data_IF_112647020511
#
_entry.id   IF_112647020511
#
_cell.length_a   1.000
_cell.length_b   1.000
_cell.length_c   1.000
_cell.angle_alpha   90.00
_cell.angle_beta   90.00
_cell.angle_gamma   90.00
#
_symmetry.space_group_name_H-M   'P 1'
#
loop_
_entity.id
_entity.type
_entity.pdbx_description
1 polymer ?
#
# COMPACT_ATOMS: atom_id res chain seq x y z
N UNK A 1 5.94 10.43 0.15
CA UNK A 1 6.74 10.94 -0.76
C UNK A 1 4.99 11.13 -1.92
N UNK A 2 5.09 12.17 -3.15
CA UNK A 2 4.36 12.10 -3.91
C UNK A 2 4.85 12.53 -5.28
N UNK A 3 4.87 11.80 -6.14
CA UNK A 3 4.97 12.29 -7.44
C UNK A 3 3.75 12.06 -8.38
N UNK A 4 3.62 13.02 -9.21
CA UNK A 4 3.34 13.11 -10.46
C UNK A 4 3.84 13.47 -11.58
N UNK A 5 3.55 12.09 -12.63
CA UNK A 5 3.83 11.27 -14.14
C UNK A 5 2.80 11.21 -14.95
N UNK A 6 2.67 11.94 -15.84
CA UNK A 6 1.73 11.80 -16.93
C UNK A 6 0.00 11.69 -16.55
N UNK A 7 -0.08 12.71 -15.51
CA UNK A 7 -1.47 12.76 -15.00
C UNK A 7 -1.69 11.60 -14.10
N UNK A 8 -1.02 10.59 -13.41
CA UNK A 8 -1.15 9.66 -12.73
C UNK A 8 -0.59 10.35 -11.24
N UNK A 9 -0.95 10.26 -10.12
CA UNK A 9 -0.21 10.66 -8.88
C UNK A 9 0.09 9.66 -8.36
N UNK A 10 1.14 9.17 -7.90
CA UNK A 10 1.99 8.24 -7.12
C UNK A 10 2.04 8.52 -5.74
N UNK A 11 1.57 7.70 -4.84
CA UNK A 11 2.24 7.87 -3.43
C UNK A 11 2.91 6.47 -3.15
N UNK A 12 3.99 6.80 -2.37
CA UNK A 12 4.67 5.56 -1.57
C UNK A 12 5.24 5.78 -0.80
N UNK A 13 5.63 4.55 0.38
CA UNK A 13 5.84 4.57 1.20
C UNK A 13 7.03 3.44 1.61
N UNK A 14 7.92 3.27 2.41
CA UNK A 14 9.35 2.23 2.95
C UNK A 14 8.22 1.81 4.06
N UNK A 15 8.47 0.30 4.19
CA UNK A 15 7.77 -0.66 5.18
C UNK A 15 8.71 -1.64 5.75
N UNK A 16 10.06 -1.58 6.70
CA UNK A 16 11.38 -2.48 6.46
C UNK A 16 11.85 -3.00 5.30
N UNK A 17 11.90 -3.63 4.63
CA UNK A 17 12.34 -4.30 3.28
C UNK A 17 11.48 -4.21 2.09
N UNK A 18 9.99 -3.25 2.45
CA UNK A 18 9.25 -3.29 1.62
C UNK A 18 8.77 -2.16 1.14
N UNK A 19 8.81 -1.80 -0.58
CA UNK A 19 8.24 -0.64 -0.54
C UNK A 19 6.87 -0.93 -1.67
N UNK A 20 5.77 -0.03 -0.77
CA UNK A 20 4.66 0.51 -1.04
C UNK A 20 4.54 1.39 -2.43
N UNK A 21 4.03 1.34 -3.24
CA UNK A 21 3.45 2.43 -4.42
C UNK A 21 1.68 1.92 -4.60
N UNK A 22 0.93 2.98 -4.61
CA UNK A 22 -0.17 2.89 -4.74
C UNK A 22 0.07 4.53 -5.87
N UNK A 23 -0.78 4.34 -7.08
CA UNK A 23 -0.89 4.80 -8.18
C UNK A 23 -2.37 5.29 -8.11
N UNK A 24 -2.51 6.12 -8.58
CA UNK A 24 -4.13 7.08 -9.16
C UNK A 24 -4.70 7.75 -10.07
N UNK A 25 -5.59 7.64 -10.49
CA UNK A 25 -5.83 8.27 -12.05
C UNK A 25 -6.90 9.21 -12.03
N UNK A 26 -7.13 10.37 -12.98
CA UNK A 26 -8.57 10.91 -13.03
C UNK A 26 -9.28 11.77 -11.28
N UNK A 27 -10.26 10.54 -10.97
CA UNK A 27 -11.28 11.20 -9.98
C UNK A 27 -10.01 11.02 -8.59
N UNK A 28 -9.29 10.33 -8.33
CA UNK A 28 -7.78 10.13 -7.35
C UNK A 28 -7.52 10.90 -7.26
N UNK A 29 -7.16 11.78 -6.39
CA UNK A 29 -6.43 12.97 -6.02
C UNK A 29 -5.16 12.15 -4.87
N UNK A 30 -4.01 13.26 -4.18
CA UNK A 30 -3.08 13.23 -3.75
C UNK A 30 -3.25 12.82 -2.22
N UNK A 31 -4.73 13.55 -1.67
CA UNK A 31 -5.00 13.06 -0.71
C UNK A 31 -5.98 11.41 -0.69
N UNK A 32 -6.55 11.11 -1.64
CA UNK A 32 -6.94 9.67 -1.42
C UNK A 32 -6.32 8.58 -1.21
N UNK A 33 -5.10 9.07 -2.24
CA UNK A 33 -4.22 7.75 -2.09
C UNK A 33 -2.90 7.74 -1.06
N UNK A 34 -3.15 9.19 -0.81
CA UNK A 34 -2.87 9.11 0.79
C UNK A 34 -3.35 8.88 2.18
N UNK A 35 -4.61 8.73 1.77
CA UNK A 35 -5.43 7.80 2.52
C UNK A 35 -5.37 6.33 2.54
N UNK A 36 -5.26 5.55 1.10
CA UNK A 36 -4.82 4.66 0.81
C UNK A 36 -3.72 3.67 1.26
N UNK A 37 -2.79 4.78 0.80
CA UNK A 37 -1.40 4.21 1.44
C UNK A 37 -0.99 3.67 2.99
N UNK A 38 -2.13 4.48 4.03
CA UNK A 38 -2.32 4.46 5.41
C UNK A 38 -2.80 3.46 5.71
N UNK A 39 -4.06 3.14 4.93
CA UNK A 39 -4.75 1.98 5.80
C UNK A 39 -4.25 0.27 4.78
N UNK A 40 -3.43 0.53 3.63
CA UNK A 40 -2.03 -0.36 3.65
C UNK A 40 -1.54 -0.59 4.18
N UNK A 41 -0.95 0.41 4.59
CA UNK A 41 0.02 0.24 4.93
C UNK A 41 0.18 -0.08 6.93
N UNK A 42 -0.99 0.20 7.88
CA UNK A 42 -1.91 -0.38 8.96
C UNK A 42 -1.81 -1.77 8.24
N UNK A 43 -2.54 -2.18 8.08
CA UNK A 43 -3.17 -3.94 7.29
C UNK A 43 -1.72 -4.44 6.99
N UNK A 44 -0.41 -4.12 6.49
CA UNK A 44 0.49 -4.77 6.28
C UNK A 44 0.97 -4.93 7.51
N UNK A 45 1.58 -3.99 8.78
CA UNK A 45 1.55 -4.23 9.99
C UNK A 45 0.51 -5.18 11.12
N UNK A 46 -0.10 -5.23 10.39
CA UNK A 46 -1.34 -5.80 11.48
C UNK A 46 -0.81 -7.28 10.72
N UNK A 47 -0.75 -7.96 9.74
CA UNK A 47 -0.33 -8.91 9.30
C UNK A 47 0.64 -9.56 9.67
N UNK A 48 1.54 -8.92 9.47
CA UNK A 48 3.18 -8.91 10.22
C UNK A 48 3.76 -9.10 11.50
N UNK A 49 2.74 -8.27 11.90
CA UNK A 49 3.23 -8.30 13.36
C UNK A 49 4.27 -7.38 13.80
N UNK A 50 5.16 -7.06 12.96
CA UNK A 50 6.32 -6.07 12.70
C UNK A 50 6.69 -5.82 11.70
N UNK A 51 7.94 -4.82 11.51
CA UNK A 51 8.24 -4.63 10.11
C UNK A 51 8.09 -5.59 9.23
N UNK A 52 8.15 -6.16 7.97
CA UNK A 52 8.27 -6.54 7.25
C UNK A 52 9.18 -6.95 6.82
N UNK A 53 9.90 -8.03 6.49
CA UNK A 53 11.25 -8.36 6.06
C UNK A 53 10.48 -9.04 4.62
N UNK A 54 11.22 -8.93 3.35
CA UNK A 54 10.85 -10.05 2.00
C UNK A 54 10.05 -10.96 2.54
N UNK A 55 10.76 -11.80 3.04
CA UNK A 55 10.60 -13.37 3.28
C UNK A 55 9.20 -13.45 4.21
N UNK A 56 8.93 -12.84 5.59
CA UNK A 56 8.07 -12.94 6.11
C UNK A 56 6.49 -12.44 5.34
N UNK A 57 6.86 -11.08 4.19
CA UNK A 57 5.72 -10.45 3.33
C UNK A 57 5.32 -11.71 2.55
N UNK A 58 6.37 -12.17 2.21
CA UNK A 58 6.07 -13.73 1.20
C UNK A 58 5.12 -14.49 1.99
N UNK A 59 5.80 -15.20 3.06
CA UNK A 59 5.21 -16.16 3.86
C UNK A 59 3.49 -15.75 4.16
N UNK A 60 3.66 -14.48 4.36
CA UNK A 60 1.88 -13.92 4.58
C UNK A 60 1.15 -13.72 3.35
N UNK A 61 2.14 -13.51 2.08
CA UNK A 61 1.09 -13.29 1.02
C UNK A 61 0.01 -13.07 0.68
N UNK A 62 -0.70 -14.37 1.19
CA UNK A 62 -2.22 -14.71 0.30
C UNK A 62 -3.04 -14.09 1.62
N UNK A 63 -2.40 -13.66 2.83
CA UNK A 63 -3.73 -12.95 3.79
C UNK A 63 -3.39 -11.37 3.63
N UNK A 64 -2.42 -11.21 3.24
CA UNK A 64 -1.96 -9.44 2.58
C UNK A 64 -2.49 -9.50 1.05
N UNK A 65 -3.13 -10.55 0.03
CA UNK A 65 -3.88 -9.64 -0.96
C UNK A 65 -5.14 -9.83 -0.19
N UNK A 66 -5.75 -10.84 0.52
CA UNK A 66 -6.65 -10.91 0.85
C UNK A 66 -7.09 -9.71 1.70
N UNK A 67 -6.48 -9.16 2.49
CA UNK A 67 -6.72 -7.99 2.88
C UNK A 67 -7.14 -6.46 2.35
N UNK A 68 -5.68 -6.32 1.34
CA UNK A 68 -5.92 -5.56 -0.21
C UNK A 68 -6.93 -5.52 -0.90
N UNK A 69 -7.64 -6.81 -1.21
CA UNK A 69 -8.89 -6.62 -1.79
C UNK A 69 -9.86 -6.48 -0.86
N UNK A 70 -10.21 -6.66 0.23
CA UNK A 70 -11.51 -5.64 1.40
C UNK A 70 -10.61 -4.51 1.11
N UNK A 71 -9.90 -3.60 0.92
CA UNK A 71 -9.82 -2.43 1.28
C UNK A 71 -9.54 -2.04 -0.60
N UNK A 72 -9.47 -1.91 -1.64
CA UNK A 72 -9.41 -1.75 -2.95
C UNK A 72 -10.72 -2.04 -3.47
N UNK A 73 -11.85 -3.30 -2.84
CA UNK A 73 -13.16 -3.45 -3.55
C UNK A 73 -13.66 -2.73 -3.17
N UNK A 74 -14.23 -1.81 -1.93
CA UNK A 74 -14.85 -1.18 -1.11
C UNK A 74 -14.20 0.39 -1.83
#
# INVERSE_FOLDING_TARGET
IVLLYRSVYIVYTVLGDVSVFVVGKDEYDELALSEAIFVITSALKDVCGKPPTERLFLDKYGKICLCLDEIVWK
#
